data_IF_097788269731
#
_entry.id   IF_097788269731
#
_cell.length_a   1.000
_cell.length_b   1.000
_cell.length_c   1.000
_cell.angle_alpha   90.00
_cell.angle_beta   90.00
_cell.angle_gamma   90.00
#
_symmetry.space_group_name_H-M   'P 1'
#
loop_
_entity.id
_entity.type
_entity.pdbx_description
1 polymer ?
#
# COMPACT_ATOMS: atom_id res chain seq x y z
N UNK A 1 -0.11 67.79 -42.17
CA UNK A 1 -0.62 66.57 -42.53
C UNK A 1 -1.80 66.25 -43.13
N UNK A 2 -1.90 65.26 -44.15
CA UNK A 2 -2.92 65.04 -45.00
C UNK A 2 -4.22 64.64 -43.91
N UNK A 3 -5.48 64.59 -44.00
CA UNK A 3 -6.76 64.14 -43.19
C UNK A 3 -6.75 62.50 -43.59
N UNK A 4 -6.14 62.01 -44.79
CA UNK A 4 -5.96 60.68 -44.51
C UNK A 4 -5.01 59.96 -43.98
N UNK A 5 -3.85 60.54 -43.75
CA UNK A 5 -2.58 59.90 -43.30
C UNK A 5 -2.62 60.41 -41.87
N UNK A 6 -3.52 61.24 -40.89
CA UNK A 6 -4.02 60.93 -39.36
C UNK A 6 -5.37 59.46 -39.21
N UNK A 7 -6.28 59.04 -40.20
CA UNK A 7 -7.65 58.39 -40.28
C UNK A 7 -6.40 57.11 -40.49
N UNK A 8 -5.37 56.97 -41.00
CA UNK A 8 -4.28 55.68 -41.23
C UNK A 8 -3.68 55.22 -40.11
N UNK A 9 -3.12 56.78 -39.24
CA UNK A 9 -2.79 56.27 -37.90
C UNK A 9 -3.16 55.96 -36.80
N UNK A 10 -4.78 56.55 -36.87
CA UNK A 10 -5.41 56.02 -35.85
C UNK A 10 -5.81 54.81 -36.21
N UNK A 11 -6.23 54.77 -37.24
CA UNK A 11 -6.31 52.70 -37.05
C UNK A 11 -5.32 52.12 -37.18
N UNK A 12 -4.24 52.49 -37.08
CA UNK A 12 -3.23 51.34 -36.78
C UNK A 12 -3.19 51.29 -35.40
N UNK A 13 -2.99 52.52 -34.45
CA UNK A 13 -3.40 52.66 -32.93
C UNK A 13 -4.12 51.50 -32.85
N UNK A 14 -5.60 51.87 -33.52
CA UNK A 14 -6.51 50.96 -32.43
C UNK A 14 -6.35 49.60 -32.62
N UNK A 15 -5.91 48.92 -34.08
CA UNK A 15 -5.17 47.44 -34.34
C UNK A 15 -4.11 47.13 -33.57
N UNK A 16 -2.99 47.64 -32.59
CA UNK A 16 -2.16 47.67 -31.83
C UNK A 16 -2.89 47.19 -30.96
N UNK A 17 -3.89 48.39 -30.08
CA UNK A 17 -4.27 48.34 -29.08
C UNK A 17 -4.74 46.97 -29.15
N UNK A 18 -5.53 46.79 -29.81
CA UNK A 18 -6.07 45.11 -29.93
C UNK A 18 -5.61 44.10 -29.50
N UNK A 19 -4.48 44.15 -30.70
CA UNK A 19 -3.92 43.20 -30.37
C UNK A 19 -2.80 42.82 -28.98
N UNK A 20 -2.59 44.08 -28.46
CA UNK A 20 -2.30 43.83 -26.79
C UNK A 20 -3.23 43.78 -25.87
N UNK A 21 -4.42 44.00 -26.17
CA UNK A 21 -5.72 43.58 -25.32
C UNK A 21 -5.69 42.24 -24.90
N UNK A 22 -6.22 41.71 -26.55
CA UNK A 22 -5.99 40.49 -26.59
C UNK A 22 -4.75 39.51 -26.28
N UNK A 23 -4.34 39.90 -26.52
CA UNK A 23 -2.22 39.30 -25.92
C UNK A 23 -2.57 38.95 -23.75
N UNK A 24 -2.76 40.40 -23.33
CA UNK A 24 -2.50 40.13 -22.40
C UNK A 24 -4.19 39.72 -21.51
N UNK A 25 -5.19 39.12 -22.42
CA UNK A 25 -6.53 38.37 -21.75
C UNK A 25 -5.70 37.16 -22.08
N UNK A 26 -4.66 36.51 -22.96
CA UNK A 26 -4.81 35.35 -22.96
C UNK A 26 -3.75 34.88 -21.86
N UNK A 27 -2.75 36.05 -21.83
CA UNK A 27 -2.10 35.67 -20.49
C UNK A 27 -2.78 35.66 -19.21
N UNK A 28 -3.60 36.59 -18.72
CA UNK A 28 -4.46 36.35 -17.63
C UNK A 28 -4.92 35.34 -17.42
N UNK A 29 -6.07 35.07 -18.61
CA UNK A 29 -6.37 33.93 -18.37
C UNK A 29 -5.68 32.20 -17.69
N UNK A 30 -4.60 32.48 -18.42
CA UNK A 30 -3.05 31.53 -18.08
C UNK A 30 -2.52 31.68 -16.51
N UNK A 31 -2.67 32.73 -16.08
CA UNK A 31 -1.94 33.32 -14.46
C UNK A 31 -2.85 33.53 -13.76
N UNK A 32 -3.95 33.85 -14.20
CA UNK A 32 -5.46 33.57 -12.77
C UNK A 32 -5.84 32.54 -12.95
N UNK A 33 -5.64 31.31 -13.59
CA UNK A 33 -6.77 30.29 -13.96
C UNK A 33 -6.24 29.16 -13.03
N UNK A 34 -6.12 29.84 -11.66
CA UNK A 34 -5.42 29.25 -10.14
C UNK A 34 -7.48 29.30 -9.59
N UNK A 35 -8.56 29.20 -10.02
CA UNK A 35 -9.65 29.18 -9.40
C UNK A 35 -10.26 27.53 -9.91
N UNK A 36 -11.03 26.94 -9.03
CA UNK A 36 -11.49 25.54 -8.70
C UNK A 36 -12.56 25.91 -10.41
N UNK A 37 -12.15 25.14 -11.46
CA UNK A 37 -13.33 24.12 -12.18
C UNK A 37 -13.79 23.07 -11.82
N UNK A 38 -14.55 23.33 -11.19
CA UNK A 38 -15.29 21.80 -10.86
C UNK A 38 -15.80 21.19 -12.61
N UNK A 39 -14.26 20.16 -12.66
CA UNK A 39 -13.95 19.11 -13.62
C UNK A 39 -14.58 18.18 -12.89
N UNK A 40 -15.50 17.20 -12.61
CA UNK A 40 -15.76 15.83 -12.11
C UNK A 40 -14.83 14.90 -12.54
N UNK A 41 -13.82 15.01 -12.43
CA UNK A 41 -13.08 13.86 -12.44
C UNK A 41 -12.85 13.56 -10.85
N UNK A 42 -13.56 12.40 -11.01
CA UNK A 42 -13.56 11.46 -9.57
C UNK A 42 -11.82 10.87 -9.78
N UNK A 43 -10.92 11.42 -9.64
CA UNK A 43 -9.96 11.27 -8.57
C UNK A 43 -10.49 10.65 -7.58
N UNK A 44 -10.49 9.28 -7.76
CA UNK A 44 -10.65 8.28 -6.45
C UNK A 44 -9.31 8.73 -5.99
N UNK A 45 -9.08 8.92 -5.26
CA UNK A 45 -8.03 9.81 -3.87
C UNK A 45 -7.90 7.58 -3.87
N UNK A 46 -6.78 7.47 -4.36
CA UNK A 46 -6.43 5.92 -3.60
C UNK A 46 -6.09 5.94 -2.54
N UNK A 47 -7.38 5.67 -1.52
CA UNK A 47 -6.97 5.74 0.01
C UNK A 47 -5.71 4.95 0.78
N UNK A 48 -4.91 5.61 0.53
CA UNK A 48 -3.77 5.11 0.45
C UNK A 48 -4.28 4.00 1.93
N UNK A 49 -4.06 2.73 1.76
CA UNK A 49 -4.51 1.71 2.83
C UNK A 49 -2.96 1.75 3.96
N UNK A 50 -3.27 2.46 4.59
CA UNK A 50 -2.13 2.36 6.29
C UNK A 50 -2.09 0.55 6.16
N UNK A 51 -1.28 -0.01 5.68
CA UNK A 51 -0.36 -1.34 6.20
C UNK A 51 -0.20 -1.63 7.87
N UNK A 52 -1.02 -2.20 8.18
CA UNK A 52 -0.75 -2.37 9.87
C UNK A 52 0.00 -3.81 10.30
N UNK A 53 0.40 -3.96 11.34
CA UNK A 53 1.07 -5.34 11.84
C UNK A 53 0.17 -5.58 13.27
N UNK A 54 -0.27 -7.25 12.96
CA UNK A 54 -0.86 -8.28 13.91
C UNK A 54 0.38 -8.90 14.35
N UNK A 55 0.85 -8.64 15.51
CA UNK A 55 1.41 -9.18 16.33
C UNK A 55 0.83 -10.59 16.82
N UNK A 56 1.75 -11.79 16.40
CA UNK A 56 1.10 -13.01 17.12
C UNK A 56 1.85 -13.57 18.81
N UNK A 57 1.35 -14.01 19.54
CA UNK A 57 1.94 -14.69 20.48
C UNK A 57 2.77 -15.90 19.93
N UNK A 58 4.57 -15.68 21.09
CA UNK A 58 5.78 -16.83 20.77
C UNK A 58 4.88 -18.88 20.90
N UNK A 59 5.32 -19.09 19.37
CA UNK A 59 4.97 -20.54 19.57
C UNK A 59 6.07 -21.34 20.24
N UNK A 60 5.78 -22.11 20.48
CA UNK A 60 6.64 -23.39 21.10
C UNK A 60 6.21 -24.59 20.63
N UNK A 61 6.91 -25.33 19.19
CA UNK A 61 6.61 -26.54 19.25
C UNK A 61 7.51 -27.45 18.68
N UNK A 62 7.28 -28.96 18.99
CA UNK A 62 8.29 -30.04 18.50
C UNK A 62 8.34 -30.05 17.11
N UNK A 63 9.34 -30.28 16.51
CA UNK A 63 9.96 -30.42 14.96
C UNK A 63 9.46 -31.99 14.96
N UNK A 64 9.03 -32.51 13.51
CA UNK A 64 8.63 -33.98 12.76
C UNK A 64 10.55 -34.72 13.01
N UNK A 65 11.44 -34.04 13.38
CA UNK A 65 12.77 -34.68 13.34
C UNK A 65 12.69 -35.92 13.75
N UNK A 66 13.42 -37.14 13.87
CA UNK A 66 13.24 -38.07 14.58
C UNK A 66 14.17 -37.72 15.58
N UNK A 67 13.34 -38.82 16.54
CA UNK A 67 13.98 -38.28 18.05
C UNK A 67 12.94 -37.15 18.84
N UNK A 68 12.41 -36.45 18.38
CA UNK A 68 11.82 -35.43 18.77
C UNK A 68 12.12 -34.50 20.08
N UNK A 69 13.70 -34.82 19.77
CA UNK A 69 14.39 -33.72 21.05
C UNK A 69 14.75 -32.30 20.31
N UNK A 70 13.56 -32.07 19.37
CA UNK A 70 14.49 -30.49 18.67
C UNK A 70 12.80 -30.22 18.42
N UNK A 71 12.98 -28.72 19.41
CA UNK A 71 11.87 -27.61 19.42
C UNK A 71 12.31 -26.59 18.34
N UNK A 72 11.47 -25.80 18.33
CA UNK A 72 11.21 -24.45 17.32
C UNK A 72 10.57 -23.34 18.38
N UNK A 73 10.97 -22.14 18.71
CA UNK A 73 10.54 -20.89 18.94
C UNK A 73 10.18 -19.76 18.05
N UNK A 74 8.98 -19.11 17.74
CA UNK A 74 9.20 -18.66 16.96
C UNK A 74 7.92 -17.32 17.26
N UNK A 75 8.26 -16.46 17.08
CA UNK A 75 7.51 -15.18 17.13
C UNK A 75 7.60 -14.40 16.10
N UNK A 76 5.91 -14.13 15.42
CA UNK A 76 5.69 -13.40 14.10
C UNK A 76 4.59 -12.36 14.24
N UNK A 77 4.95 -11.55 13.57
CA UNK A 77 3.98 -10.69 12.95
C UNK A 77 3.23 -10.68 11.57
N UNK A 78 2.16 -10.53 11.63
CA UNK A 78 1.48 -10.57 10.08
C UNK A 78 1.24 -8.54 9.72
N UNK A 79 1.16 -8.44 8.83
CA UNK A 79 1.10 -7.73 8.22
C UNK A 79 -0.09 -7.51 6.88
N UNK A 80 -0.99 -6.06 7.39
CA UNK A 80 -2.62 -6.35 6.54
C UNK A 80 -2.08 -5.08 5.88
N UNK A 81 -3.14 -5.61 5.34
CA UNK A 81 -3.08 -4.73 3.91
C UNK A 81 -3.90 -3.14 4.14
N UNK A 82 -4.95 -3.10 5.56
CA UNK A 82 -5.27 -2.31 5.78
C UNK A 82 -5.91 -2.13 7.19
N UNK A 83 -5.35 -1.26 8.01
CA UNK A 83 -6.05 -0.92 9.67
C UNK A 83 -7.14 -1.14 9.82
N UNK A 84 -8.08 -0.70 9.24
CA UNK A 84 -9.35 -0.57 9.42
C UNK A 84 -9.87 -2.23 9.71
N UNK A 85 -9.53 -2.79 9.44
CA UNK A 85 -10.07 -4.24 9.38
C UNK A 85 -9.03 -5.28 10.83
N UNK A 86 -8.30 -4.32 11.46
CA UNK A 86 -7.52 -4.89 12.60
C UNK A 86 -8.03 -5.67 13.58
N UNK A 87 -9.90 -5.15 13.80
CA UNK A 87 -10.42 -5.91 14.82
C UNK A 87 -10.87 -6.97 14.55
N UNK A 88 -11.46 -7.08 13.18
CA UNK A 88 -11.42 -8.12 12.64
C UNK A 88 -10.12 -9.52 12.59
N UNK A 89 -9.35 -9.13 12.29
CA UNK A 89 -7.95 -9.83 12.01
C UNK A 89 -7.92 -10.59 13.69
N UNK A 90 -7.78 -9.61 14.95
CA UNK A 90 -7.76 -9.80 15.99
C UNK A 90 -8.86 -11.20 16.67
N UNK A 91 -9.95 -11.18 15.99
CA UNK A 91 -10.84 -11.55 16.60
C UNK A 91 -10.31 -13.17 15.73
N UNK A 92 -9.90 -13.41 14.75
CA UNK A 92 -10.00 -14.65 13.89
C UNK A 92 -8.32 -15.02 14.61
N UNK A 93 -7.44 -14.25 15.68
CA UNK A 93 -6.43 -14.73 16.23
C UNK A 93 -6.45 -16.18 16.55
N UNK A 94 -7.15 -16.77 17.57
CA UNK A 94 -7.73 -18.16 18.17
C UNK A 94 -7.27 -19.25 17.20
N UNK A 95 -8.34 -18.79 15.40
CA UNK A 95 -7.96 -19.68 14.58
C UNK A 95 -7.07 -19.34 13.78
N UNK A 96 -5.97 -18.57 13.63
CA UNK A 96 -5.19 -18.24 13.04
C UNK A 96 -3.94 -18.90 14.01
N UNK A 97 -4.14 -19.19 15.41
CA UNK A 97 -3.02 -19.42 15.98
C UNK A 97 -3.32 -21.41 15.94
N UNK A 98 -4.27 -21.92 15.80
CA UNK A 98 -4.79 -23.35 15.36
C UNK A 98 -3.64 -23.94 14.20
N UNK A 99 -4.16 -22.96 13.45
CA UNK A 99 -3.80 -23.16 12.04
C UNK A 99 -2.26 -23.03 11.89
N UNK A 100 -1.52 -22.51 12.53
CA UNK A 100 0.12 -22.19 12.58
C UNK A 100 0.26 -23.46 13.41
N UNK A 101 -0.09 -24.02 14.36
CA UNK A 101 0.25 -24.98 15.74
C UNK A 101 -0.23 -26.49 14.75
N UNK A 102 -0.60 -26.33 13.39
CA UNK A 102 -0.71 -27.57 12.79
C UNK A 102 0.46 -27.35 11.60
N UNK A 103 0.82 -26.19 11.14
CA UNK A 103 1.91 -26.15 10.64
C UNK A 103 3.19 -26.58 10.63
N UNK A 104 3.73 -25.88 11.80
CA UNK A 104 4.44 -26.11 12.35
C UNK A 104 5.06 -27.39 12.80
N UNK A 105 4.43 -28.12 13.82
CA UNK A 105 4.97 -29.48 14.10
C UNK A 105 5.61 -30.39 12.59
N UNK A 106 4.41 -30.26 11.82
CA UNK A 106 4.71 -30.97 10.50
C UNK A 106 6.67 -31.05 10.02
N UNK A 107 7.36 -29.60 10.53
CA UNK A 107 8.61 -29.19 9.95
C UNK A 107 9.61 -30.15 10.37
N UNK A 108 10.63 -30.39 9.77
CA UNK A 108 11.68 -31.14 10.12
C UNK A 108 13.08 -30.14 10.19
N UNK A 109 13.88 -29.80 10.83
CA UNK A 109 14.61 -29.24 10.76
C UNK A 109 15.71 -28.35 9.45
N UNK A 110 15.86 -29.77 9.26
CA UNK A 110 16.33 -29.71 7.49
C UNK A 110 15.24 -28.63 6.45
N UNK A 111 14.20 -28.92 6.77
CA UNK A 111 12.90 -28.04 5.30
C UNK A 111 13.50 -26.26 6.30
N UNK A 112 13.36 -25.99 7.44
CA UNK A 112 13.61 -24.48 7.85
C UNK A 112 14.62 -23.68 8.60
N UNK A 113 16.44 -24.26 8.51
CA UNK A 113 17.31 -24.31 8.73
C UNK A 113 17.81 -22.88 7.77
N UNK A 114 17.38 -23.20 6.33
CA UNK A 114 17.71 -22.36 5.80
C UNK A 114 17.24 -21.34 4.99
N UNK A 115 17.52 -19.86 4.32
CA UNK A 115 16.24 -18.65 3.82
C UNK A 115 15.50 -18.75 3.29
N UNK A 116 16.00 -19.58 2.08
CA UNK A 116 14.73 -20.06 1.35
C UNK A 116 13.73 -21.02 1.92
N UNK A 117 14.05 -21.90 3.16
CA UNK A 117 13.13 -23.34 3.74
C UNK A 117 12.08 -21.98 4.75
N UNK A 118 12.77 -20.79 5.45
CA UNK A 118 12.11 -20.09 6.05
C UNK A 118 11.19 -19.25 5.53
N UNK A 119 11.33 -18.93 3.67
CA UNK A 119 10.42 -18.10 2.91
C UNK A 119 9.45 -19.21 2.49
N UNK A 120 9.76 -20.50 2.40
CA UNK A 120 8.94 -21.07 2.16
C UNK A 120 7.39 -21.47 3.09
N UNK A 121 8.28 -21.71 4.71
CA UNK A 121 7.32 -21.81 5.69
C UNK A 121 6.45 -20.41 5.63
N UNK A 122 7.28 -19.01 5.02
CA UNK A 122 6.57 -18.04 5.56
C UNK A 122 5.07 -17.41 4.90
N UNK A 123 5.48 -18.42 3.42
CA UNK A 123 4.55 -18.24 2.50
C UNK A 123 3.38 -19.53 2.71
N UNK A 124 3.67 -20.40 3.05
CA UNK A 124 2.29 -21.29 3.59
C UNK A 124 2.08 -21.15 4.78
N UNK A 125 2.29 -20.35 5.74
CA UNK A 125 1.43 -19.79 6.68
C UNK A 125 0.44 -19.10 6.35
N UNK A 126 1.28 -17.94 5.47
CA UNK A 126 0.30 -16.96 4.81
C UNK A 126 -0.79 -17.32 3.89
N UNK A 127 -0.18 -18.41 3.22
CA UNK A 127 -1.45 -19.19 1.99
C UNK A 127 -2.85 -19.53 3.22
N UNK A 128 -3.00 -20.08 4.38
CA UNK A 128 -3.51 -20.95 5.12
C UNK A 128 -3.83 -20.54 6.15
N UNK A 129 -3.66 -18.71 6.34
CA UNK A 129 -4.32 -17.99 6.97
C UNK A 129 -5.07 -16.86 6.71
N UNK A 130 -4.54 -16.60 5.59
CA UNK A 130 -5.48 -15.73 4.26
C UNK A 130 -6.69 -16.05 3.96
N UNK A 131 -7.44 -17.14 3.90
CA UNK A 131 -8.87 -17.89 3.91
C UNK A 131 -9.58 -17.44 5.14
N UNK A 132 -9.07 -17.19 6.33
CA UNK A 132 -9.66 -16.74 7.41
C UNK A 132 -10.05 -15.01 7.99
N UNK A 133 -9.40 -14.09 7.11
CA UNK A 133 -10.05 -12.79 6.84
C UNK A 133 -11.00 -12.79 5.81
N UNK A 134 -11.97 -11.98 5.54
CA UNK A 134 -13.16 -12.21 4.80
C UNK A 134 -12.56 -10.39 3.70
N UNK A 135 -12.36 -9.69 4.94
CA UNK A 135 -12.20 -8.07 4.61
C UNK A 135 -10.89 -7.40 4.17
N UNK A 136 -10.23 -8.37 4.69
CA UNK A 136 -9.18 -7.64 4.34
C UNK A 136 -8.00 -8.70 3.87
N UNK A 137 -6.33 -8.85 4.18
CA UNK A 137 -5.38 -9.38 3.30
C UNK A 137 -4.06 -9.36 3.96
N UNK A 138 -3.66 -10.11 4.65
CA UNK A 138 -2.47 -10.60 4.98
C UNK A 138 -1.22 -10.68 3.47
N UNK A 139 -0.62 -9.43 3.61
CA UNK A 139 0.48 -8.89 2.45
C UNK A 139 1.62 -9.50 3.08
N UNK A 140 2.13 -9.47 3.83
CA UNK A 140 3.30 -10.19 4.17
C UNK A 140 3.22 -10.56 6.39
N UNK A 141 4.04 -11.69 6.18
CA UNK A 141 4.86 -12.40 7.39
C UNK A 141 6.18 -12.03 7.82
N UNK A 142 6.48 -11.16 9.05
CA UNK A 142 7.78 -11.05 9.56
C UNK A 142 7.91 -11.99 10.68
N UNK A 143 9.26 -13.04 10.63
CA UNK A 143 9.58 -13.53 11.83
C UNK A 143 10.06 -12.77 12.92
N UNK A 144 9.83 -12.32 13.81
CA UNK A 144 10.80 -11.75 15.20
C UNK A 144 11.41 -12.23 15.86
N UNK A 145 11.33 -13.42 16.02
CA UNK A 145 12.42 -14.34 16.57
C UNK A 145 12.04 -15.89 16.00
N UNK A 146 13.19 -16.41 15.75
CA UNK A 146 13.34 -18.02 15.08
C UNK A 146 14.08 -18.60 15.78
N UNK A 147 14.06 -19.68 16.86
CA UNK A 147 15.39 -19.98 17.37
C UNK A 147 14.77 -21.70 17.26
N UNK A 148 15.95 -22.67 17.01
CA UNK A 148 15.62 -24.12 17.12
C UNK A 148 17.12 -24.74 17.89
N UNK A 149 15.89 -25.04 19.00
CA UNK A 149 16.76 -25.74 20.23
C UNK A 149 17.04 -27.62 19.88
#
# INVERSE_FOLDING_TARGET
MSKKGLMILVICFVIVALAVGAGLYVLWGKVSGGAPGTGEGTEEVAKLKIKTLLSMETFVVNLADPGGKRYLRITMALELDDKDFIAEAKEAVPQMRDKVLLILPAKMFKDIRTSSGKDALRKEIVAQLSPLLKNCKITNLFFQEFVIQ
#
